data_IF_951339328038
#
_entry.id   IF_951339328038
#
_cell.length_a   1.000
_cell.length_b   1.000
_cell.length_c   1.000
_cell.angle_alpha   90.00
_cell.angle_beta   90.00
_cell.angle_gamma   90.00
#
_symmetry.space_group_name_H-M   'P 1'
#
loop_
_entity.id
_entity.type
_entity.pdbx_description
1 polymer ?
#
# COMPACT_ATOMS: atom_id res chain seq x y z
N UNK A 1 -8.83 0.17 -0.43
CA UNK A 1 -8.21 -0.32 1.66
C UNK A 1 -8.97 -0.19 2.63
N UNK A 2 -10.49 -0.41 2.02
CA UNK A 2 -11.50 -0.53 3.13
C UNK A 2 -11.55 -2.14 3.70
N UNK A 3 -11.64 -2.29 4.68
CA UNK A 3 -12.92 -1.01 5.81
C UNK A 3 -11.85 -0.05 6.63
N UNK A 4 -10.17 -0.38 6.16
CA UNK A 4 -9.42 0.34 6.93
C UNK A 4 -9.41 1.64 6.68
N UNK A 5 -9.22 2.18 5.42
CA UNK A 5 -9.18 3.41 4.65
C UNK A 5 -10.28 3.17 3.87
N UNK A 6 -11.41 4.27 4.35
CA UNK A 6 -13.03 4.40 3.56
C UNK A 6 -12.33 5.03 1.83
N UNK A 7 -13.28 4.50 0.80
CA UNK A 7 -13.18 5.14 -0.09
C UNK A 7 -13.54 6.59 -0.21
N UNK A 8 -12.64 7.63 -1.23
CA UNK A 8 -12.75 8.78 -1.01
C UNK A 8 -12.08 9.32 -0.12
N UNK A 9 -11.29 9.22 1.07
CA UNK A 9 -10.86 9.74 1.87
C UNK A 9 -9.05 9.80 1.25
N UNK A 10 -9.03 11.26 1.74
CA UNK A 10 -7.35 11.86 1.58
C UNK A 10 -6.89 11.03 2.67
N UNK A 11 -5.37 10.88 2.14
CA UNK A 11 -4.06 10.10 2.50
C UNK A 11 -3.11 11.13 2.69
N UNK A 12 -2.54 11.15 3.46
CA UNK A 12 -1.25 12.26 4.00
C UNK A 12 -0.17 11.18 4.41
N UNK A 13 1.31 10.56 3.51
CA UNK A 13 2.13 10.08 3.00
C UNK A 13 3.22 10.68 3.86
N UNK A 14 4.46 10.19 4.49
CA UNK A 14 5.49 10.69 4.39
C UNK A 14 6.81 10.02 3.69
N UNK A 15 7.32 10.96 2.85
CA UNK A 15 8.57 10.67 2.60
C UNK A 15 9.58 9.99 2.61
N UNK A 16 10.29 9.43 2.40
CA UNK A 16 12.19 8.97 3.02
C UNK A 16 11.67 8.17 4.23
N UNK A 17 10.99 7.55 4.25
CA UNK A 17 10.43 7.05 6.11
C UNK A 17 10.35 5.10 5.29
N UNK A 18 10.93 4.64 6.07
CA UNK A 18 10.71 3.03 5.87
C UNK A 18 9.43 2.87 5.92
N UNK A 19 8.55 1.97 4.95
CA UNK A 19 7.46 1.47 5.09
C UNK A 19 7.99 -0.20 5.37
N UNK A 20 7.62 -0.89 7.12
CA UNK A 20 7.82 -2.09 7.27
C UNK A 20 6.48 -3.31 6.99
N UNK A 21 6.77 -4.28 7.38
CA UNK A 21 6.13 -5.20 7.43
C UNK A 21 4.65 -5.02 7.83
N UNK A 22 3.58 -5.04 7.64
CA UNK A 22 2.65 -4.94 8.25
C UNK A 22 1.69 -3.25 7.77
N UNK A 23 2.57 -2.64 7.88
CA UNK A 23 2.37 -0.96 7.74
C UNK A 23 1.65 -0.70 6.31
N UNK A 24 0.96 0.46 6.09
CA UNK A 24 0.27 0.87 4.73
C UNK A 24 1.35 2.30 4.41
N UNK A 25 1.57 1.73 3.19
CA UNK A 25 2.03 2.53 2.09
C UNK A 25 1.32 3.05 0.56
N UNK A 26 1.76 3.90 0.07
CA UNK A 26 1.04 4.20 -1.01
C UNK A 26 2.30 3.67 -2.20
N UNK A 27 1.84 3.17 -3.00
CA UNK A 27 2.81 2.21 -3.83
C UNK A 27 2.70 2.76 -5.28
N UNK A 28 3.62 2.56 -6.70
CA UNK A 28 3.45 2.23 -7.68
C UNK A 28 3.63 1.02 -8.38
N UNK A 29 2.76 0.43 -9.02
CA UNK A 29 3.15 -0.49 -9.69
C UNK A 29 2.96 -0.46 -11.60
N UNK A 30 4.35 0.17 -12.16
CA UNK A 30 3.74 0.81 -13.40
C UNK A 30 3.17 1.97 -13.84
N UNK A 31 2.19 2.38 -13.96
CA UNK A 31 1.70 3.81 -13.67
C UNK A 31 0.43 4.09 -13.00
N UNK A 32 0.40 2.53 -12.28
CA UNK A 32 -0.87 2.09 -11.16
C UNK A 32 -0.36 2.46 -9.93
N UNK A 33 -1.29 3.82 -9.41
CA UNK A 33 -1.22 3.83 -7.60
C UNK A 33 -2.14 3.03 -6.65
N UNK A 34 -1.33 2.54 -5.61
CA UNK A 34 -2.14 1.53 -5.07
C UNK A 34 -1.88 2.21 -3.41
N UNK A 35 -2.78 1.83 -2.43
CA UNK A 35 -3.00 2.20 -1.34
C UNK A 35 -3.15 0.64 -0.78
N UNK A 36 -1.84 0.11 -0.39
CA UNK A 36 -1.96 -1.33 0.43
C UNK A 36 -1.08 -1.55 1.58
N UNK A 37 -1.40 -2.75 1.94
CA UNK A 37 -0.33 -3.35 3.34
C UNK A 37 0.36 -3.47 2.50
N UNK A 38 1.67 -3.52 3.58
CA UNK A 38 3.11 -4.12 2.86
C UNK A 38 3.14 -5.33 3.78
N UNK A 39 3.29 -6.80 3.21
CA UNK A 39 3.88 -7.85 3.04
C UNK A 39 5.29 -8.42 2.56
N UNK A 40 6.22 -8.91 3.34
CA UNK A 40 7.53 -8.70 3.13
C UNK A 40 7.62 -10.24 3.67
N UNK A 41 7.88 -11.31 3.22
CA UNK A 41 8.34 -12.58 3.78
C UNK A 41 9.69 -12.81 3.32
N UNK A 42 10.19 -14.02 3.88
CA UNK A 42 11.43 -14.43 3.25
C UNK A 42 11.63 -14.89 1.64
N UNK A 43 10.40 -15.28 1.15
CA UNK A 43 9.99 -15.75 -0.17
C UNK A 43 9.51 -14.93 -1.08
N UNK A 44 8.81 -13.69 -0.44
CA UNK A 44 8.30 -12.78 -1.75
C UNK A 44 7.65 -11.29 -1.10
N UNK A 45 7.53 -10.66 -1.88
CA UNK A 45 7.10 -9.10 -1.51
C UNK A 45 5.44 -8.80 -1.76
N UNK A 46 4.79 -8.60 -1.69
CA UNK A 46 3.22 -8.37 -1.37
C UNK A 46 2.41 -7.07 -0.88
N UNK A 47 1.64 -6.74 -1.89
CA UNK A 47 0.87 -5.41 -1.62
C UNK A 47 -0.40 -6.41 -0.89
N UNK A 48 -0.72 -6.12 -0.05
CA UNK A 48 -2.22 -7.06 0.53
C UNK A 48 -3.73 -5.60 0.73
N UNK A 49 -4.58 -5.82 0.00
CA UNK A 49 -5.60 -5.29 0.51
C UNK A 49 -6.27 -5.54 1.63
N UNK A 50 -6.52 -4.84 3.23
CA UNK A 50 -7.57 -5.17 3.66
C UNK A 50 -9.01 -5.43 3.16
N UNK A 51 -9.30 -5.12 2.25
CA UNK A 51 -10.75 -5.87 1.74
C UNK A 51 -10.41 -7.40 1.13
N UNK A 52 -10.90 -7.83 2.08
CA UNK A 52 -10.85 -9.88 1.69
C UNK A 52 -11.48 -9.90 -0.06
N UNK A 53 -11.92 -8.89 -0.92
CA UNK A 53 -12.42 -9.13 -1.89
C UNK A 53 -11.69 -8.89 -2.81
N UNK A 54 -10.37 -8.32 -2.55
CA UNK A 54 -8.85 -7.91 -3.47
C UNK A 54 -7.86 -8.90 -3.26
N UNK A 55 -7.53 -9.53 -4.47
CA UNK A 55 -6.47 -10.83 -4.36
C UNK A 55 -4.84 -9.95 -3.49
N UNK A 56 -4.35 -10.76 -3.00
CA UNK A 56 -3.06 -9.46 -2.63
C UNK A 56 -2.19 -9.31 -4.43
N UNK A 57 -1.50 -9.06 -4.41
CA UNK A 57 -0.25 -8.21 -5.43
C UNK A 57 0.67 -8.73 -5.76
N UNK A 58 1.47 -10.00 -5.77
CA UNK A 58 2.67 -10.27 -5.43
C UNK A 58 3.66 -9.33 -6.46
N UNK A 59 4.62 -8.56 -6.37
CA UNK A 59 5.77 -8.24 -6.54
C UNK A 59 6.56 -8.89 -7.34
N UNK A 60 6.85 -9.43 -8.85
CA UNK A 60 7.95 -9.85 -9.41
C UNK A 60 9.52 -9.32 -9.57
N UNK A 61 10.28 -9.76 -10.10
CA UNK A 61 11.67 -9.39 -10.30
C UNK A 61 11.20 -8.33 -11.68
N UNK A 62 11.79 -7.64 -11.82
CA UNK A 62 11.41 -6.68 -13.17
C UNK A 62 10.57 -5.40 -13.33
N UNK A 63 9.46 -5.46 -12.26
CA UNK A 63 8.36 -5.03 -12.45
C UNK A 63 8.96 -3.53 -11.94
N UNK A 64 8.43 -2.82 -12.07
CA UNK A 64 8.34 -0.99 -11.72
C UNK A 64 7.47 -0.87 -10.51
N UNK A 65 8.04 -1.20 -9.59
CA UNK A 65 7.97 -0.97 -8.32
C UNK A 65 8.00 0.18 -7.16
N UNK A 66 7.70 0.82 -6.79
CA UNK A 66 8.41 1.82 -5.74
C UNK A 66 7.79 2.55 -4.83
N UNK A 67 7.57 2.86 -3.70
CA UNK A 67 6.79 3.36 -2.66
C UNK A 67 6.62 4.79 -2.28
N UNK A 68 5.52 5.18 -3.09
CA UNK A 68 5.83 6.86 -2.61
C UNK A 68 6.00 7.10 -1.72
N UNK A 69 5.48 6.39 -0.46
CA UNK A 69 6.01 6.86 1.18
C UNK A 69 4.43 6.27 2.11
N UNK A 70 4.83 6.42 3.35
CA UNK A 70 4.39 5.64 4.50
C UNK A 70 2.97 6.34 4.56
N UNK A 71 1.89 5.75 4.49
CA UNK A 71 0.95 6.35 5.21
C UNK A 71 0.61 6.72 6.37
N UNK A 72 0.53 7.63 7.34
CA UNK A 72 0.63 8.09 8.46
C UNK A 72 -0.80 8.93 8.82
N UNK A 73 -1.31 9.24 7.98
CA UNK A 73 -3.02 9.81 8.20
C UNK A 73 -3.64 9.58 7.42
N UNK A 74 -5.16 9.56 7.69
CA UNK A 74 -6.48 9.30 6.85
C UNK A 74 -7.18 10.60 7.65
N UNK A 75 -7.62 11.22 6.32
CA UNK A 75 -8.82 12.03 6.51
C UNK A 75 -10.05 11.75 5.81
N UNK A 76 -10.69 10.91 6.68
CA UNK A 76 -12.39 10.62 6.26
C UNK A 76 -13.08 11.80 5.76
N UNK A 77 -14.10 12.15 5.02
CA UNK A 77 -15.33 12.44 4.90
C UNK A 77 -16.25 11.81 5.40
N UNK A 78 -16.85 13.09 6.54
CA UNK A 78 -17.68 12.07 7.36
C UNK A 78 -19.23 12.94 6.74
#
# INVERSE_FOLDING_TARGET
>A
MEPTIKNGSIIICKKDVEIRNGEIGAFFIDDQAYVKRLKITKNYIALISDNPNYAPIYIGPGENFHAVGKVVKVLSDI
#
